data_IF_492992202581
#
_entry.id   IF_492992202581
#
_cell.length_a   1.000
_cell.length_b   1.000
_cell.length_c   1.000
_cell.angle_alpha   90.00
_cell.angle_beta   90.00
_cell.angle_gamma   90.00
#
_symmetry.space_group_name_H-M   'P 1'
#
loop_
_entity.id
_entity.type
_entity.pdbx_description
1 polymer ?
#
# COMPACT_ATOMS: atom_id res chain seq x y z
N UNK A 1 20.82 -5.11 2.96
CA UNK A 1 20.51 -6.16 1.94
C UNK A 1 19.43 -6.48 1.69
N UNK A 2 19.10 -7.09 0.70
CA UNK A 2 17.15 -7.18 0.10
C UNK A 2 16.44 -8.29 1.20
N UNK A 3 14.92 -7.66 1.30
CA UNK A 3 14.43 -8.91 1.94
C UNK A 3 12.88 -9.27 1.59
N UNK A 4 13.06 -10.50 1.55
CA UNK A 4 12.13 -11.03 0.83
C UNK A 4 10.37 -11.09 1.46
N UNK A 5 9.15 -10.39 0.78
CA UNK A 5 7.94 -10.60 1.40
C UNK A 5 6.81 -11.56 0.23
N UNK A 6 6.27 -11.97 0.94
CA UNK A 6 5.08 -12.78 0.40
C UNK A 6 3.67 -12.07 1.12
N UNK A 7 2.96 -12.79 -0.08
CA UNK A 7 1.64 -12.01 0.48
C UNK A 7 0.38 -13.27 0.88
N UNK A 8 -0.37 -13.57 1.72
CA UNK A 8 -1.23 -14.19 2.04
C UNK A 8 -2.47 -13.72 1.10
N UNK A 9 -3.39 -15.37 0.85
CA UNK A 9 -4.04 -15.59 -0.39
C UNK A 9 -5.30 -15.53 0.41
N UNK A 10 -5.44 -15.96 1.77
CA UNK A 10 -7.03 -16.99 2.43
C UNK A 10 -7.43 -15.58 2.98
N UNK A 11 -8.37 -15.24 2.98
CA UNK A 11 -9.45 -14.66 3.70
C UNK A 11 -8.97 -14.16 5.21
N UNK A 12 -8.50 -13.17 5.28
CA UNK A 12 -8.15 -12.56 7.00
C UNK A 12 -8.76 -12.99 7.76
N UNK A 13 -10.38 -12.47 7.98
CA UNK A 13 -11.13 -13.50 8.58
C UNK A 13 -11.11 -14.85 8.84
N UNK A 14 -10.67 -15.56 7.90
CA UNK A 14 -10.33 -16.70 8.09
C UNK A 14 -8.99 -16.99 9.00
N UNK A 15 -9.08 -16.80 10.68
CA UNK A 15 -8.03 -17.10 11.43
C UNK A 15 -6.94 -17.91 11.12
N UNK A 16 -7.39 -19.05 11.57
CA UNK A 16 -6.33 -20.60 11.47
C UNK A 16 -6.00 -20.53 9.76
N UNK A 17 -6.64 -20.62 8.76
CA UNK A 17 -6.18 -20.47 7.52
C UNK A 17 -5.17 -19.58 7.26
N UNK A 18 -5.23 -18.41 7.83
CA UNK A 18 -4.10 -17.08 7.56
C UNK A 18 -2.80 -17.51 8.39
N UNK A 19 -3.14 -18.20 9.21
CA UNK A 19 -2.24 -18.74 10.60
C UNK A 19 -1.13 -19.72 9.53
N UNK A 20 -2.42 -20.16 9.24
CA UNK A 20 -1.40 -21.63 8.49
C UNK A 20 -0.48 -21.28 7.35
N UNK A 21 -1.17 -20.81 6.65
CA UNK A 21 -0.45 -20.09 5.52
C UNK A 21 0.41 -19.01 5.61
N UNK A 22 0.48 -18.43 6.35
CA UNK A 22 1.61 -17.19 7.08
C UNK A 22 2.57 -18.26 7.51
N UNK A 23 2.63 -19.44 8.19
CA UNK A 23 3.67 -20.13 8.70
C UNK A 23 4.22 -20.50 6.96
N UNK A 24 3.57 -21.41 6.23
CA UNK A 24 4.04 -22.28 5.10
C UNK A 24 4.44 -20.92 4.14
N UNK A 25 4.71 -19.61 4.84
CA UNK A 25 4.86 -19.15 3.44
C UNK A 25 6.50 -18.46 4.32
N UNK A 26 6.74 -18.56 5.63
CA UNK A 26 7.61 -18.08 6.04
C UNK A 26 9.11 -19.33 6.33
N UNK A 27 8.36 -20.35 6.36
CA UNK A 27 9.23 -22.12 6.08
C UNK A 27 9.61 -21.90 4.91
N UNK A 28 8.88 -21.45 3.61
CA UNK A 28 9.70 -21.24 2.44
C UNK A 28 10.78 -20.09 1.94
N UNK A 29 11.07 -19.26 3.23
CA UNK A 29 11.81 -18.60 3.14
C UNK A 29 11.48 -16.80 3.35
N UNK A 30 10.20 -16.40 3.32
CA UNK A 30 9.34 -15.42 3.40
C UNK A 30 10.21 -14.69 5.12
N UNK A 31 11.08 -13.42 4.89
CA UNK A 31 11.24 -12.50 5.73
C UNK A 31 9.87 -11.20 6.30
N UNK A 32 9.47 -11.21 5.68
CA UNK A 32 8.09 -10.68 5.88
C UNK A 32 6.35 -11.33 5.26
N UNK A 33 5.20 -11.19 6.20
CA UNK A 33 4.55 -11.77 5.69
C UNK A 33 3.16 -10.87 5.54
N UNK A 34 2.86 -10.18 4.25
CA UNK A 34 1.71 -9.45 3.97
C UNK A 34 0.38 -10.17 4.21
N UNK A 35 -0.70 -9.11 5.01
CA UNK A 35 -2.07 -10.17 5.04
C UNK A 35 -2.99 -8.65 4.57
N UNK A 36 -3.93 -8.89 4.03
CA UNK A 36 -4.82 -7.79 3.35
C UNK A 36 -5.80 -7.40 4.64
N UNK A 37 -5.59 -6.16 4.83
CA UNK A 37 -6.85 -6.01 6.13
C UNK A 37 -7.87 -4.45 5.98
N UNK A 38 -8.68 -4.99 4.76
CA UNK A 38 -9.86 -4.03 4.10
C UNK A 38 -10.90 -3.12 4.95
N UNK A 39 -11.20 -3.81 6.25
CA UNK A 39 -12.20 -3.77 6.89
C UNK A 39 -11.36 -3.53 8.57
N UNK A 40 -12.15 -3.14 9.35
CA UNK A 40 -12.01 -3.13 11.00
C UNK A 40 -12.25 -4.34 11.12
N UNK A 41 -12.90 -5.54 11.02
CA UNK A 41 -13.53 -6.58 11.35
C UNK A 41 -12.13 -7.36 10.83
N UNK A 42 -11.11 -7.16 9.65
CA UNK A 42 -10.25 -7.72 9.37
C UNK A 42 -9.04 -7.48 10.07
N UNK A 43 -8.81 -6.15 10.89
CA UNK A 43 -7.82 -5.40 11.13
C UNK A 43 -7.58 -6.20 12.44
N UNK A 44 -9.03 -6.55 13.25
CA UNK A 44 -9.24 -6.84 14.52
C UNK A 44 -9.01 -8.30 14.64
N UNK A 45 -8.99 -9.29 13.79
CA UNK A 45 -8.39 -10.59 13.48
C UNK A 45 -6.83 -10.92 13.03
N UNK A 46 -6.31 -10.26 12.84
CA UNK A 46 -4.81 -10.02 13.09
C UNK A 46 -4.35 -10.48 14.40
N UNK A 47 -4.92 -9.48 15.72
CA UNK A 47 -4.34 -9.73 16.59
C UNK A 47 -4.29 -11.66 16.95
N UNK A 48 -5.53 -12.43 16.85
CA UNK A 48 -5.46 -13.57 16.85
C UNK A 48 -4.53 -14.40 15.59
N UNK A 49 -3.96 -13.96 14.53
CA UNK A 49 -3.27 -14.18 13.69
C UNK A 49 -1.63 -13.99 13.77
N UNK A 50 -1.65 -12.87 14.26
CA UNK A 50 0.12 -12.51 14.93
C UNK A 50 0.44 -13.42 15.87
N UNK A 51 -0.85 -13.53 17.25
CA UNK A 51 -0.41 -14.63 18.18
C UNK A 51 -0.78 -16.02 17.88
N UNK A 52 -1.13 -16.33 17.15
CA UNK A 52 -0.88 -18.00 16.36
C UNK A 52 0.19 -18.34 15.66
N UNK A 53 0.80 -17.11 15.46
CA UNK A 53 2.23 -17.41 14.26
C UNK A 53 3.59 -17.08 15.41
N UNK A 54 3.40 -16.10 16.42
CA UNK A 54 4.21 -16.31 17.51
C UNK A 54 4.15 -17.34 18.64
N UNK A 55 3.35 -18.01 18.60
CA UNK A 55 2.81 -19.04 19.49
C UNK A 55 3.48 -20.52 18.70
N UNK A 56 3.84 -20.30 17.38
CA UNK A 56 4.19 -21.33 16.57
C UNK A 56 5.78 -21.16 16.66
N UNK A 57 5.91 -20.05 17.56
CA UNK A 57 7.91 -19.94 17.92
C UNK A 57 8.53 -18.88 16.44
N UNK A 58 7.68 -18.16 15.77
CA UNK A 58 8.07 -17.47 14.80
C UNK A 58 7.81 -15.84 15.18
N UNK A 59 8.82 -15.08 14.37
CA UNK A 59 9.11 -13.80 15.47
C UNK A 59 8.85 -12.93 14.00
N UNK A 60 8.84 -13.70 12.78
CA UNK A 60 8.30 -12.83 11.16
C UNK A 60 7.43 -11.85 11.34
N UNK A 61 7.78 -10.67 10.86
CA UNK A 61 7.28 -9.49 10.98
C UNK A 61 5.98 -9.60 9.81
N UNK A 62 5.02 -9.35 10.62
CA UNK A 62 3.39 -9.25 9.66
C UNK A 62 3.40 -7.69 9.28
N UNK A 63 2.81 -7.61 7.89
CA UNK A 63 2.20 -6.34 7.06
C UNK A 63 0.74 -6.45 7.04
N UNK A 64 0.02 -5.10 7.45
CA UNK A 64 -1.09 -5.11 7.56
C UNK A 64 -1.38 -4.15 6.04
N UNK A 65 -2.34 -4.77 4.89
CA UNK A 65 -2.23 -3.89 3.65
C UNK A 65 -3.61 -3.73 4.04
N UNK A 66 -4.02 -1.88 4.24
CA UNK A 66 -4.99 -1.24 4.30
C UNK A 66 -5.19 -0.82 2.68
N UNK A 67 -6.29 -1.50 2.41
CA UNK A 67 -7.07 -0.86 0.71
C UNK A 67 -7.66 0.67 1.23
N UNK A 68 -8.74 0.89 2.02
CA UNK A 68 -9.73 2.01 1.78
C UNK A 68 -10.01 2.68 3.11
N UNK A 69 -9.63 1.83 4.38
CA UNK A 69 -10.34 2.56 5.19
C UNK A 69 -9.12 2.98 6.61
N UNK A 70 -9.36 4.11 6.77
CA UNK A 70 -8.55 4.74 7.79
C UNK A 70 -8.34 4.12 8.96
N UNK A 71 -9.65 3.39 9.88
CA UNK A 71 -9.60 3.55 10.92
C UNK A 71 -9.22 1.62 11.21
N UNK A 72 -9.02 1.12 9.80
CA UNK A 72 -8.62 0.02 10.05
C UNK A 72 -6.85 0.07 9.77
N UNK A 73 -6.52 0.57 9.53
CA UNK A 73 -5.17 1.08 9.58
C UNK A 73 -4.58 1.54 11.28
N UNK A 74 -5.64 2.40 11.55
CA UNK A 74 -5.72 2.26 12.92
C UNK A 74 -5.58 1.42 14.23
N UNK A 75 -6.30 0.46 14.32
CA UNK A 75 -7.01 -1.00 14.25
C UNK A 75 -5.36 -1.78 14.14
N UNK A 76 -4.98 -2.04 12.94
CA UNK A 76 -4.02 -2.50 12.91
C UNK A 76 -2.69 -2.23 13.39
N UNK A 77 -2.39 -0.89 13.82
CA UNK A 77 -0.98 -0.97 14.17
C UNK A 77 -1.11 -0.87 15.59
N UNK A 78 -2.09 -1.58 16.40
CA UNK A 78 -1.73 -2.61 17.64
C UNK A 78 -1.24 -3.70 17.63
N UNK A 79 -1.47 -4.02 16.61
CA UNK A 79 -0.77 -5.89 16.21
C UNK A 79 0.40 -6.26 15.19
N UNK A 80 0.42 -5.63 14.62
CA UNK A 80 1.31 -5.54 13.07
C UNK A 80 2.56 -4.41 13.66
N UNK A 81 3.57 -5.18 13.04
CA UNK A 81 4.98 -4.52 13.02
C UNK A 81 4.95 -3.35 11.63
N UNK A 82 3.99 -3.82 10.61
CA UNK A 82 4.12 -2.96 9.19
C UNK A 82 3.04 -2.74 9.14
N UNK A 83 2.30 -1.37 8.85
CA UNK A 83 1.13 -1.06 7.92
C UNK A 83 1.14 -0.35 6.19
N UNK A 84 0.82 -0.47 6.01
CA UNK A 84 0.51 -0.40 4.36
C UNK A 84 -0.64 0.52 4.19
N UNK A 85 -0.22 1.47 3.93
CA UNK A 85 -1.33 2.55 3.30
C UNK A 85 -1.29 3.00 1.67
N UNK A 86 -2.52 3.56 0.89
CA UNK A 86 -2.67 3.56 -0.42
C UNK A 86 -2.16 5.34 0.33
N UNK A 87 -1.77 5.62 -0.20
CA UNK A 87 -2.07 7.50 -0.03
C UNK A 87 -3.73 8.01 -1.42
N UNK A 88 -4.25 7.47 -2.31
CA UNK A 88 -5.14 7.91 -3.17
C UNK A 88 -6.12 7.40 -2.47
N UNK A 89 -6.41 6.21 -1.44
CA UNK A 89 -7.97 5.87 -1.15
C UNK A 89 -7.35 6.61 0.86
N UNK A 90 -6.49 6.51 1.13
CA UNK A 90 -6.24 7.19 2.60
C UNK A 90 -7.26 8.20 3.09
N UNK A 91 -6.84 9.05 2.36
CA UNK A 91 -7.49 10.86 2.39
C UNK A 91 -8.33 11.42 1.38
N UNK A 92 -8.19 10.89 0.28
CA UNK A 92 -9.35 11.44 -0.80
C UNK A 92 -9.70 9.96 -1.23
N UNK A 93 -11.24 10.26 -1.39
CA UNK A 93 -11.74 9.20 -2.24
C UNK A 93 -11.67 10.08 -3.80
N UNK A 94 -11.26 8.79 -4.83
CA UNK A 94 -11.75 9.33 -6.00
C UNK A 94 -12.91 9.50 -6.48
N UNK A 95 -13.16 10.73 -6.48
CA UNK A 95 -15.03 10.99 -7.11
C UNK A 95 -15.25 11.10 -8.54
N UNK A 96 -14.24 10.77 -9.23
CA UNK A 96 -14.68 10.85 -11.19
C UNK A 96 -15.00 12.12 -11.52
N UNK A 97 -14.99 13.51 -10.78
CA UNK A 97 -15.30 14.74 -11.13
C UNK A 97 -14.21 15.31 -11.88
N UNK A 98 -14.06 16.14 -12.64
CA UNK A 98 -13.13 16.89 -12.89
C UNK A 98 -13.64 17.80 -12.38
N UNK A 99 -12.90 18.42 -11.46
CA UNK A 99 -12.65 19.15 -10.32
C UNK A 99 -11.54 20.36 -10.81
N UNK A 100 -11.42 21.40 -10.85
CA UNK A 100 -10.71 22.19 -11.24
C UNK A 100 -9.81 23.03 -9.84
N UNK A 101 -8.89 22.31 -9.65
CA UNK A 101 -8.40 22.76 -8.04
C UNK A 101 -7.29 24.10 -8.20
N UNK A 102 -7.48 25.50 -7.76
CA UNK A 102 -7.14 26.61 -7.50
C UNK A 102 -5.91 25.96 -6.63
N UNK A 103 -4.84 26.83 -6.48
CA UNK A 103 -3.55 26.57 -5.63
C UNK A 103 -4.01 26.71 -4.09
N UNK A 104 -5.03 27.89 -4.17
CA UNK A 104 -5.79 27.61 -2.14
C UNK A 104 -6.55 25.82 -2.01
N UNK A 105 -7.57 25.70 -2.60
CA UNK A 105 -8.50 24.86 -2.79
C UNK A 105 -7.40 23.45 -2.97
N UNK A 106 -6.30 23.56 -3.48
CA UNK A 106 -5.33 22.34 -3.29
C UNK A 106 -4.89 22.39 -1.60
N UNK A 107 -4.11 23.75 -1.41
CA UNK A 107 -3.38 23.69 -0.19
C UNK A 107 -4.56 23.47 0.80
N UNK A 108 -5.79 23.71 0.74
CA UNK A 108 -6.89 23.67 2.18
C UNK A 108 -6.90 21.63 2.20
N UNK A 109 -6.92 20.65 1.00
CA UNK A 109 -6.61 19.70 0.79
C UNK A 109 -5.68 19.45 1.74
N UNK A 110 -4.15 19.72 1.33
CA UNK A 110 -3.22 19.33 1.73
C UNK A 110 -3.31 19.23 3.51
N UNK A 111 -3.90 20.09 4.11
CA UNK A 111 -4.31 20.70 5.64
C UNK A 111 -5.19 19.32 6.18
N UNK A 112 -6.22 19.54 5.53
CA UNK A 112 -7.16 18.17 5.66
C UNK A 112 -6.64 16.91 5.63
N UNK A 113 -5.67 16.73 5.11
CA UNK A 113 -5.07 15.16 4.63
C UNK A 113 -3.79 14.99 5.79
N UNK A 114 -3.21 16.33 6.32
CA UNK A 114 -2.37 16.57 7.49
C UNK A 114 -3.04 16.07 8.77
N UNK A 115 -4.11 16.58 9.03
CA UNK A 115 -4.92 16.52 10.37
C UNK A 115 -5.70 15.24 10.38
N UNK A 116 -6.19 14.56 8.80
CA UNK A 116 -6.55 12.95 9.02
C UNK A 116 -5.18 11.87 9.00
N UNK A 117 -4.34 12.50 8.70
CA UNK A 117 -3.12 11.11 8.54
C UNK A 117 -1.76 11.62 9.64
N UNK A 118 -2.01 12.41 10.15
CA UNK A 118 -0.98 12.13 11.40
C UNK A 118 -1.28 12.23 12.74
N UNK A 119 -2.79 11.57 12.81
CA UNK A 119 -2.97 10.52 14.08
C UNK A 119 -1.97 9.28 14.02
N UNK A 120 -2.14 8.44 12.75
CA UNK A 120 -2.02 7.44 12.34
C UNK A 120 -0.19 7.50 12.46
N UNK A 121 0.38 8.57 12.15
CA UNK A 121 1.82 8.81 11.88
C UNK A 121 2.41 8.63 13.37
N UNK A 122 1.72 9.40 14.55
CA UNK A 122 2.00 9.28 15.85
C UNK A 122 1.79 8.32 16.36
N UNK A 123 0.52 7.39 16.08
CA UNK A 123 0.43 5.90 16.70
C UNK A 123 1.37 5.11 16.51
N UNK A 124 2.09 5.38 15.11
CA UNK A 124 2.55 4.43 14.13
C UNK A 124 4.05 4.61 15.40
N UNK A 125 4.85 6.04 15.54
CA UNK A 125 5.85 6.02 15.93
C UNK A 125 5.98 5.82 17.64
N UNK A 126 4.65 6.02 18.09
CA UNK A 126 4.44 5.74 19.54
C UNK A 126 4.64 3.96 20.03
N UNK A 127 4.29 3.19 18.68
CA UNK A 127 4.01 1.68 19.19
C UNK A 127 5.52 1.33 18.50
N UNK A 128 6.26 2.05 17.79
CA UNK A 128 7.34 1.60 17.10
C UNK A 128 7.17 0.90 16.00
N UNK A 129 5.92 0.95 15.11
CA UNK A 129 5.61 0.48 14.11
C UNK A 129 6.37 1.05 12.68
N UNK A 130 6.48 0.09 11.86
CA UNK A 130 6.73 0.70 10.08
C UNK A 130 5.58 1.12 9.69
N UNK A 131 6.22 1.80 8.50
CA UNK A 131 4.99 2.10 8.03
C UNK A 131 5.16 2.43 6.04
N UNK A 132 4.33 1.31 5.33
CA UNK A 132 4.68 1.45 3.88
C UNK A 132 3.58 2.49 3.12
N UNK A 133 4.39 4.07 2.58
CA UNK A 133 3.76 4.52 1.67
C UNK A 133 3.49 3.53 0.29
N UNK A 134 2.81 2.92 -0.05
CA UNK A 134 2.40 2.24 -1.01
C UNK A 134 1.37 2.85 -2.50
N UNK A 135 1.95 4.00 -2.97
CA UNK A 135 1.49 4.43 -4.70
C UNK A 135 0.68 3.83 -5.34
N UNK A 136 -0.36 3.24 -6.18
CA UNK A 136 -0.80 2.80 -7.17
C UNK A 136 -1.13 3.87 -7.75
N UNK A 137 -0.58 3.64 -9.15
CA UNK A 137 -0.94 4.55 -10.27
C UNK A 137 -2.56 4.47 -11.14
N UNK A 138 -3.40 3.34 -10.49
CA UNK A 138 -4.63 3.20 -10.56
C UNK A 138 -5.52 3.77 -9.83
N UNK A 139 -4.63 3.84 -8.69
CA UNK A 139 -5.66 4.92 -7.59
C UNK A 139 -5.24 6.26 -7.27
N UNK A 140 -4.60 7.26 -8.26
CA UNK A 140 -4.33 8.39 -7.53
C UNK A 140 -5.83 9.45 -7.69
N UNK A 141 -5.42 10.23 -6.33
CA UNK A 141 -6.85 11.32 -6.70
C UNK A 141 -6.72 12.11 -7.42
N UNK A 142 -8.05 12.05 -7.53
CA UNK A 142 -8.36 13.39 -8.70
C UNK A 142 -7.56 14.67 -8.17
N UNK A 143 -7.33 14.73 -7.24
CA UNK A 143 -6.56 16.46 -6.73
C UNK A 143 -5.24 16.06 -7.42
N UNK A 144 -4.67 14.82 -7.69
CA UNK A 144 -3.03 14.80 -7.89
C UNK A 144 -3.32 14.62 -9.63
N UNK A 145 -4.10 13.68 -9.89
CA UNK A 145 -4.75 13.74 -11.42
C UNK A 145 -4.52 15.09 -11.85
N UNK A 146 -5.73 16.07 -11.59
CA UNK A 146 -5.71 17.24 -11.51
C UNK A 146 -4.66 18.49 -12.07
N UNK A 147 -3.61 17.87 -11.02
CA UNK A 147 -2.49 19.08 -10.69
C UNK A 147 -1.07 18.14 -11.34
N UNK A 148 -0.92 17.35 -11.44
CA UNK A 148 0.06 16.39 -12.24
C UNK A 148 0.28 15.32 -13.25
N UNK A 149 -1.53 15.47 -13.68
CA UNK A 149 -1.59 14.48 -14.66
C UNK A 149 -1.52 12.82 -13.78
N UNK A 150 -2.02 12.10 -14.75
CA UNK A 150 -2.39 10.63 -14.43
C UNK A 150 -1.00 9.98 -14.84
N UNK A 151 0.85 10.31 -14.53
CA UNK A 151 1.77 10.59 -14.49
C UNK A 151 2.67 10.19 -13.60
N UNK A 152 3.71 9.29 -13.98
CA UNK A 152 4.94 9.45 -12.92
C UNK A 152 5.20 9.99 -12.14
N UNK A 153 5.17 11.61 -12.47
CA UNK A 153 5.17 12.44 -11.65
C UNK A 153 4.36 12.65 -10.78
N UNK A 154 2.83 12.32 -11.25
CA UNK A 154 1.69 12.30 -9.90
C UNK A 154 1.96 11.44 -9.22
N UNK A 155 2.37 9.97 -9.22
CA UNK A 155 2.84 9.08 -8.36
C UNK A 155 4.02 9.46 -7.19
N UNK A 156 4.79 10.09 -8.01
CA UNK A 156 6.00 10.52 -6.97
C UNK A 156 4.93 11.60 -5.91
N UNK A 157 4.72 12.43 -6.48
CA UNK A 157 3.96 13.60 -5.50
C UNK A 157 2.87 13.16 -4.56
N UNK A 158 1.97 12.39 -5.05
CA UNK A 158 0.92 11.06 -4.27
C UNK A 158 1.77 10.51 -2.95
N UNK A 159 3.05 10.25 -3.17
CA UNK A 159 3.84 9.52 -1.74
C UNK A 159 4.35 10.47 -1.23
N UNK A 160 5.06 11.84 -1.76
CA UNK A 160 5.91 12.65 -1.51
C UNK A 160 5.06 13.72 -0.22
N UNK A 161 3.64 13.89 -0.38
CA UNK A 161 2.94 14.34 0.52
C UNK A 161 2.54 14.24 2.07
N UNK A 162 2.52 12.24 1.51
CA UNK A 162 2.72 11.56 2.74
C UNK A 162 3.56 11.42 3.49
N UNK A 163 4.90 11.46 3.03
CA UNK A 163 6.25 11.21 3.21
C UNK A 163 7.04 13.00 4.20
N UNK A 164 6.32 13.65 3.56
CA UNK A 164 6.48 15.13 3.94
C UNK A 164 5.77 15.23 5.19
N UNK A 165 4.24 14.83 5.77
CA UNK A 165 4.16 14.98 6.67
C UNK A 165 4.66 13.90 8.20
N UNK A 166 5.10 12.71 7.68
CA UNK A 166 5.82 11.94 8.27
C UNK A 166 7.15 12.33 9.29
N UNK A 167 7.58 12.98 8.02
CA UNK A 167 8.95 13.98 8.54
C UNK A 167 8.54 14.98 9.53
N UNK A 168 8.24 15.69 9.09
CA UNK A 168 7.70 16.81 10.11
C UNK A 168 6.81 16.33 11.15
N UNK A 169 6.76 15.14 11.55
CA UNK A 169 6.35 14.51 12.51
C UNK A 169 7.59 13.75 13.30
N UNK A 170 8.79 14.40 12.79
CA UNK A 170 9.96 13.18 13.41
C UNK A 170 9.61 11.91 13.31
N UNK A 171 8.61 11.19 12.09
CA UNK A 171 8.45 9.58 11.71
C UNK A 171 9.61 9.00 10.65
N UNK A 172 10.48 8.60 10.60
CA UNK A 172 11.42 7.90 9.66
C UNK A 172 11.43 6.43 9.15
N UNK A 173 10.28 5.74 10.46
CA UNK A 173 10.30 4.28 9.82
C UNK A 173 9.23 3.74 8.70
N UNK A 174 9.89 4.23 7.32
CA UNK A 174 9.31 4.01 6.72
C UNK A 174 9.99 3.65 5.12
N UNK A 175 8.85 2.68 4.21
CA UNK A 175 9.31 1.81 3.29
C UNK A 175 8.15 2.93 2.03
N UNK A 176 8.82 2.66 0.56
CA UNK A 176 8.13 3.17 0.25
C UNK A 176 8.20 2.54 -1.55
N UNK A 177 6.95 2.55 -1.89
CA UNK A 177 6.35 1.99 -3.16
C UNK A 177 6.04 2.18 -4.16
N UNK A 178 6.34 1.87 -5.51
CA UNK A 178 5.50 2.79 -6.61
C UNK A 178 4.76 1.09 -7.36
N UNK A 179 3.48 0.95 -8.13
CA UNK A 179 2.56 0.11 -8.23
C UNK A 179 2.36 0.51 -10.07
N UNK A 180 2.43 -0.07 -10.99
CA UNK A 180 2.08 0.10 -12.05
C UNK A 180 1.67 -0.59 -12.93
N UNK A 181 0.73 -1.11 -13.70
CA UNK A 181 0.96 -2.07 -14.80
C UNK A 181 1.94 -1.65 -15.94
N UNK A 182 1.58 -0.22 -16.20
CA UNK A 182 2.70 -0.37 -16.98
C UNK A 182 4.35 0.07 -16.51
N UNK A 183 4.77 -1.04 -17.35
CA UNK A 183 6.39 -1.02 -16.46
C UNK A 183 7.19 0.01 -16.70
N UNK A 184 7.56 0.36 -17.89
CA UNK A 184 8.12 1.99 -18.07
C UNK A 184 7.34 3.04 -17.34
N UNK A 185 6.26 3.23 -16.90
CA UNK A 185 5.85 4.40 -15.98
C UNK A 185 6.30 3.86 -14.68
N UNK A 186 6.37 2.43 -14.31
CA UNK A 186 6.82 1.94 -13.14
C UNK A 186 8.21 2.26 -12.78
N UNK A 187 9.25 2.31 -13.47
CA UNK A 187 10.66 2.20 -13.05
C UNK A 187 10.65 4.16 -13.61
N UNK A 188 10.51 4.46 -14.57
CA UNK A 188 10.16 5.81 -14.25
C UNK A 188 9.76 6.70 -12.90
N UNK A 189 8.87 6.05 -12.56
CA UNK A 189 8.44 6.64 -11.02
C UNK A 189 9.23 6.17 -9.98
N UNK A 190 10.02 5.42 -9.84
CA UNK A 190 11.06 4.84 -8.79
C UNK A 190 12.45 5.72 -9.04
N UNK A 191 12.81 6.12 -10.52
CA UNK A 191 13.88 7.14 -10.81
C UNK A 191 13.89 8.45 -10.34
N UNK A 192 12.59 8.76 -10.53
CA UNK A 192 11.91 9.99 -10.38
C UNK A 192 11.42 10.21 -8.80
N UNK A 193 11.30 9.08 -8.08
CA UNK A 193 11.13 9.43 -6.44
C UNK A 193 12.50 9.07 -5.85
N UNK A 194 13.53 8.21 -6.52
CA UNK A 194 14.69 8.83 -5.78
C UNK A 194 15.66 10.04 -5.72
N UNK A 195 15.31 10.58 -6.81
CA UNK A 195 15.67 11.67 -7.45
C UNK A 195 15.56 12.83 -6.56
N UNK A 196 13.83 13.05 -6.38
CA UNK A 196 13.17 13.68 -5.65
C UNK A 196 13.57 13.59 -3.95
N UNK A 197 13.63 12.60 -3.42
CA UNK A 197 13.77 12.00 -2.61
C UNK A 197 15.40 12.81 -2.26
N UNK A 198 16.56 12.25 -3.06
CA UNK A 198 17.46 12.79 -2.71
C UNK A 198 18.09 14.49 -2.46
N UNK A 199 17.08 15.37 -3.16
CA UNK A 199 16.95 16.61 -3.25
C UNK A 199 16.29 17.10 -2.18
N UNK A 200 15.63 16.81 -1.56
CA UNK A 200 14.73 17.01 -0.17
C UNK A 200 15.57 16.18 0.91
N UNK A 201 16.87 15.71 0.76
CA UNK A 201 17.48 14.99 1.57
C UNK A 201 17.15 13.92 2.34
N UNK A 202 15.91 13.09 1.37
CA UNK A 202 15.23 11.76 2.40
C UNK A 202 16.29 10.49 1.48
N UNK A 203 16.02 9.66 2.45
CA UNK A 203 16.77 8.33 1.95
C UNK A 203 16.30 7.15 2.35
N UNK A 204 14.59 6.98 2.41
CA UNK A 204 14.01 5.73 2.53
C UNK A 204 14.13 4.37 2.15
N UNK A 205 14.26 3.54 2.20
CA UNK A 205 14.41 2.36 1.81
C UNK A 205 13.02 2.29 0.41
N UNK A 206 13.05 1.39 -0.14
CA UNK A 206 12.01 0.99 -1.48
C UNK A 206 11.63 -0.33 -1.83
N UNK A 207 10.53 -0.24 -1.46
CA UNK A 207 9.76 -1.81 -2.14
C UNK A 207 9.71 -2.32 -3.12
N UNK A 208 10.13 -2.97 -4.07
CA UNK A 208 10.09 -3.38 -5.58
C UNK A 208 9.08 -5.15 -5.57
N UNK A 209 7.80 -4.35 -6.15
CA UNK A 209 7.02 -5.74 -6.16
C UNK A 209 6.90 -5.62 -8.18
N UNK A 210 6.67 -6.84 -8.38
CA UNK A 210 6.32 -6.90 -9.84
C UNK A 210 5.15 -7.81 -10.26
N UNK A 211 3.55 -7.68 -9.29
CA UNK A 211 2.82 -8.84 -8.79
C UNK A 211 1.85 -8.45 -9.98
N UNK A 212 2.07 -7.22 -10.75
CA UNK A 212 1.08 -7.41 -12.16
C UNK A 212 2.04 -7.46 -13.47
N UNK A 213 3.09 -7.98 -13.41
CA UNK A 213 4.05 -7.61 -14.89
C UNK A 213 3.96 -9.19 -14.92
N UNK A 214 3.33 -10.39 -14.69
CA UNK A 214 3.19 -11.50 -15.94
C UNK A 214 3.89 -11.50 -16.61
N UNK A 215 4.79 -12.53 -17.16
CA UNK A 215 5.24 -12.86 -18.23
C UNK A 215 3.86 -13.07 -19.05
N UNK A 216 3.30 -12.10 -20.21
CA UNK A 216 2.45 -11.66 -20.76
C UNK A 216 1.50 -13.10 -21.37
N UNK A 217 1.91 -14.62 -20.58
CA UNK A 217 1.25 -16.20 -21.48
C UNK A 217 -0.22 -16.42 -20.63
N UNK A 218 -0.41 -15.17 -19.37
CA UNK A 218 -0.93 -15.88 -18.40
C UNK A 218 -2.56 -15.33 -18.86
N UNK A 219 -2.66 -13.72 -19.59
CA UNK A 219 -3.74 -13.08 -19.98
C UNK A 219 -4.25 -13.75 -21.31
N UNK A 220 -3.58 -14.38 -22.17
CA UNK A 220 -4.46 -15.08 -23.19
C UNK A 220 -5.49 -16.39 -23.25
N UNK A 221 -5.31 -16.81 -22.09
CA UNK A 221 -6.11 -18.07 -21.26
C UNK A 221 -7.57 -18.18 -21.29
N UNK A 222 -7.87 -16.29 -21.19
CA UNK A 222 -9.65 -16.25 -20.73
C UNK A 222 -10.45 -15.90 -22.14
N UNK A 223 -10.50 -17.22 -22.52
CA UNK A 223 -12.09 -17.46 -23.22
C UNK A 223 -12.38 -16.87 -25.08
N UNK A 224 -12.48 -17.02 -25.27
CA UNK A 224 -13.06 -17.11 -26.51
C UNK A 224 -13.90 -17.98 -27.06
N UNK A 225 -15.07 -18.84 -26.01
CA UNK A 225 -15.88 -19.45 -26.42
C UNK A 225 -17.34 -19.06 -27.34
N UNK A 226 -16.77 -18.26 -28.29
CA UNK A 226 -17.92 -18.37 -29.79
C UNK A 226 -18.77 -19.41 -29.83
N UNK A 227 -20.31 -19.45 -28.99
CA UNK A 227 -21.30 -20.15 -29.11
C UNK A 227 -21.63 -19.53 -30.85
N UNK A 228 -21.12 -20.67 -31.57
CA UNK A 228 -22.27 -20.45 -32.75
C UNK A 228 -23.56 -21.44 -32.63
N UNK A 229 -24.26 -20.27 -32.94
CA UNK A 229 -25.86 -20.55 -33.14
C UNK A 229 -25.84 -21.35 -34.26
N UNK A 230 -26.38 -22.68 -34.49
CA UNK A 230 -26.18 -23.60 -35.59
C UNK A 230 -28.06 -23.41 -35.39
N UNK A 231 -28.52 -22.76 -36.83
CA UNK A 231 -29.48 -22.58 -37.01
C UNK A 231 -30.03 -23.89 -37.40
N UNK A 232 -31.55 -24.56 -37.47
CA UNK A 232 -32.13 -25.38 -37.99
C UNK A 232 -33.33 -25.60 -37.73
#
# INVERSE_FOLDING_TARGET
PVRIQSMTTTDTCDIDASIAQSISLIKAGSELVRLTAPSIKDADALEQIVSGVRNAGYDTPIVADIHFTPNAAFRAADFVEKIRINPGNFADKKKFANLDYTDESYAEELVRIREKFTPLVLKCKELGRAMRIGTNHGSLSDRITSRFGDTSLGMVESALEFIRICRDNDYHHLVISMKSSNTNVMVDAYRLLVSRMESEGMNYPLHLGVTEAGDGEDEDSGGGGEKEKGGG
#
